data_IF_127716230027
#
_entry.id   IF_127716230027
#
_cell.length_a   1.000
_cell.length_b   1.000
_cell.length_c   1.000
_cell.angle_alpha   90.00
_cell.angle_beta   90.00
_cell.angle_gamma   90.00
#
_symmetry.space_group_name_H-M   'P 1'
#
loop_
_entity.id
_entity.type
_entity.pdbx_description
1 polymer ?
#
# COMPACT_ATOMS: atom_id res chain seq x y z
N UNK A 1 -35.22 21.16 -15.09
CA UNK A 1 -35.12 19.52 -14.97
C UNK A 1 -33.80 19.39 -15.02
N UNK A 2 -32.34 18.99 -14.24
CA UNK A 2 -31.29 19.50 -14.64
C UNK A 2 -30.70 17.78 -14.84
N UNK A 3 -30.67 17.47 -16.18
CA UNK A 3 -30.02 16.12 -16.55
C UNK A 3 -28.41 16.07 -15.66
N UNK A 4 -28.18 15.04 -14.56
CA UNK A 4 -27.05 14.72 -14.13
C UNK A 4 -25.84 14.77 -15.28
N UNK A 5 -24.94 15.33 -15.59
CA UNK A 5 -23.96 14.51 -16.35
C UNK A 5 -23.18 13.41 -15.93
N UNK A 6 -23.34 12.94 -14.68
CA UNK A 6 -22.45 11.70 -14.42
C UNK A 6 -23.20 10.74 -15.03
N UNK A 7 -24.13 10.47 -15.86
CA UNK A 7 -25.30 9.17 -16.52
C UNK A 7 -24.20 8.90 -17.58
N UNK A 8 -23.77 9.71 -18.15
CA UNK A 8 -22.57 9.29 -19.42
C UNK A 8 -21.58 8.55 -19.32
N UNK A 9 -20.67 8.92 -18.33
CA UNK A 9 -19.48 8.91 -17.86
C UNK A 9 -19.44 7.40 -17.09
N UNK A 10 -20.61 7.07 -17.06
CA UNK A 10 -20.94 5.76 -15.96
C UNK A 10 -20.92 4.79 -17.09
N UNK A 11 -22.01 4.94 -17.84
CA UNK A 11 -22.26 3.87 -19.07
C UNK A 11 -21.19 3.91 -19.91
N UNK A 12 -20.60 5.06 -20.26
CA UNK A 12 -19.14 4.34 -20.99
C UNK A 12 -17.94 3.26 -20.18
N UNK A 13 -17.69 3.75 -19.17
CA UNK A 13 -16.89 3.06 -18.32
C UNK A 13 -16.94 1.36 -18.65
N UNK A 14 -18.09 1.50 -18.38
CA UNK A 14 -19.47 0.02 -17.82
C UNK A 14 -19.27 -0.62 -19.44
N UNK A 15 -19.43 0.35 -20.66
CA UNK A 15 -19.72 -0.11 -21.99
C UNK A 15 -18.08 -0.53 -22.44
N UNK A 16 -17.07 0.50 -22.21
CA UNK A 16 -15.60 -0.43 -22.52
C UNK A 16 -15.38 -1.25 -21.76
N UNK A 17 -16.04 -1.65 -20.16
CA UNK A 17 -15.22 -2.79 -19.82
C UNK A 17 -16.20 -4.07 -20.15
N UNK A 18 -17.47 -4.24 -20.51
CA UNK A 18 -18.45 -5.06 -21.30
C UNK A 18 -17.88 -5.60 -22.40
N UNK A 19 -17.60 -4.39 -23.20
CA UNK A 19 -16.71 -5.20 -24.00
C UNK A 19 -15.24 -5.85 -23.77
N UNK A 20 -14.40 -5.19 -23.67
CA UNK A 20 -13.49 -5.79 -22.82
C UNK A 20 -13.27 -7.69 -22.45
N UNK A 21 -14.54 -7.31 -21.51
CA UNK A 21 -14.63 -8.70 -20.36
C UNK A 21 -15.29 -9.59 -21.87
N UNK A 22 -15.98 -9.08 -22.72
CA UNK A 22 -16.70 -10.05 -23.96
C UNK A 22 -15.62 -10.46 -24.69
N UNK A 23 -14.63 -9.79 -25.15
CA UNK A 23 -13.49 -10.52 -26.10
C UNK A 23 -12.81 -11.03 -25.16
N UNK A 24 -12.90 -10.74 -24.35
CA UNK A 24 -11.93 -12.26 -22.68
C UNK A 24 -12.67 -13.44 -22.66
N UNK A 25 -14.17 -13.04 -23.23
CA UNK A 25 -15.24 -14.55 -23.52
C UNK A 25 -15.36 -15.24 -24.40
N UNK A 26 -14.89 -15.14 -25.45
CA UNK A 26 -15.18 -15.14 -26.64
C UNK A 26 -13.43 -15.91 -27.40
N UNK A 27 -12.53 -15.96 -26.41
CA UNK A 27 -11.11 -16.88 -26.59
C UNK A 27 -11.58 -18.30 -25.70
N UNK A 28 -12.23 -18.77 -24.85
CA UNK A 28 -12.79 -19.83 -24.69
C UNK A 28 -13.57 -20.43 -25.13
N UNK A 29 -13.61 -21.60 -25.68
CA UNK A 29 -14.49 -22.24 -26.60
C UNK A 29 -15.68 -23.29 -25.45
N UNK A 30 -16.62 -23.04 -25.68
CA UNK A 30 -17.15 -23.47 -24.14
C UNK A 30 -17.78 -25.04 -24.53
N UNK A 31 -17.17 -25.82 -23.45
CA UNK A 31 -17.13 -27.05 -23.17
C UNK A 31 -18.73 -26.88 -22.02
N UNK A 32 -19.79 -27.14 -22.74
CA UNK A 32 -21.03 -27.18 -22.25
C UNK A 32 -21.33 -28.21 -21.18
N UNK A 33 -21.01 -28.31 -20.12
CA UNK A 33 -21.75 -28.83 -18.73
C UNK A 33 -21.44 -28.46 -17.23
N UNK A 34 -21.19 -26.74 -16.60
CA UNK A 34 -21.40 -26.41 -15.76
C UNK A 34 -21.96 -25.44 -15.23
N UNK A 35 -23.49 -25.49 -16.19
CA UNK A 35 -24.09 -23.69 -15.80
C UNK A 35 -24.94 -24.50 -14.60
N UNK A 36 -24.70 -23.98 -13.25
CA UNK A 36 -25.52 -23.94 -12.32
C UNK A 36 -24.49 -23.84 -11.21
N UNK A 37 -24.83 -23.01 -10.01
CA UNK A 37 -24.05 -22.41 -8.95
C UNK A 37 -22.69 -22.05 -8.72
N UNK A 38 -23.13 -20.40 -9.48
CA UNK A 38 -22.15 -19.26 -9.00
C UNK A 38 -22.11 -18.37 -10.05
N UNK A 39 -23.42 -17.17 -10.49
CA UNK A 39 -23.14 -15.95 -10.84
C UNK A 39 -22.37 -14.93 -10.61
N UNK A 40 -21.18 -15.23 -11.08
CA UNK A 40 -20.17 -13.85 -10.88
C UNK A 40 -20.21 -13.17 -12.17
N UNK A 41 -20.93 -12.06 -11.76
CA UNK A 41 -21.43 -11.46 -12.99
C UNK A 41 -20.08 -10.31 -13.35
N UNK A 42 -18.67 -10.49 -14.02
CA UNK A 42 -17.78 -9.66 -14.27
C UNK A 42 -18.31 -8.11 -14.15
N UNK A 43 -19.17 -7.51 -14.66
CA UNK A 43 -19.65 -6.28 -14.87
C UNK A 43 -20.45 -5.62 -13.59
N UNK A 44 -20.89 -6.47 -12.82
CA UNK A 44 -21.86 -5.91 -11.62
C UNK A 44 -20.50 -5.91 -10.42
N UNK A 45 -19.62 -7.14 -10.45
CA UNK A 45 -18.40 -6.90 -9.87
C UNK A 45 -17.57 -5.44 -9.78
N UNK A 46 -17.16 -5.15 -11.29
CA UNK A 46 -16.20 -4.04 -11.42
C UNK A 46 -16.91 -3.02 -11.21
N UNK A 47 -18.35 -3.25 -11.54
CA UNK A 47 -19.14 -1.75 -11.25
C UNK A 47 -18.85 -1.67 -9.25
N UNK A 48 -19.07 -2.40 -8.67
CA UNK A 48 -18.51 -2.60 -7.21
C UNK A 48 -17.58 -2.22 -6.81
N UNK A 49 -16.34 -2.10 -7.41
CA UNK A 49 -15.02 -1.65 -7.60
C UNK A 49 -15.17 -0.06 -8.03
N UNK A 50 -15.75 0.33 -9.00
CA UNK A 50 -15.54 1.15 -9.29
C UNK A 50 -16.37 2.56 -8.29
N UNK A 51 -17.25 2.26 -7.93
CA UNK A 51 -18.74 2.74 -7.00
C UNK A 51 -18.26 2.50 -5.75
N UNK A 52 -18.10 1.27 -4.76
CA UNK A 52 -18.03 1.11 -3.56
C UNK A 52 -16.72 1.04 -3.06
N UNK A 53 -15.86 0.98 -4.15
CA UNK A 53 -14.45 0.49 -3.20
C UNK A 53 -13.75 1.92 -2.81
N UNK A 54 -14.07 2.62 -1.75
CA UNK A 54 -13.61 3.38 -1.22
C UNK A 54 -12.89 3.51 1.12
N UNK A 55 -12.16 4.49 0.49
CA UNK A 55 -11.92 5.66 -0.03
C UNK A 55 -10.92 5.35 -1.49
N UNK A 56 -10.63 5.86 -2.17
CA UNK A 56 -10.08 5.97 -2.94
C UNK A 56 -8.22 6.28 -3.06
N UNK A 57 -7.60 5.24 -3.88
CA UNK A 57 -5.95 5.62 -3.55
C UNK A 57 -5.50 7.03 -3.79
N UNK A 58 -5.97 7.65 -4.46
CA UNK A 58 -5.53 9.17 -4.23
C UNK A 58 -5.91 9.67 -3.26
N UNK A 59 -7.07 9.36 -2.32
CA UNK A 59 -7.19 9.98 -1.01
C UNK A 59 -6.30 9.19 -0.71
N UNK A 60 -6.50 8.40 -0.17
CA UNK A 60 -5.00 7.14 0.76
C UNK A 60 -4.01 7.93 0.95
N UNK A 61 -4.03 7.85 -0.56
CA UNK A 61 -1.91 8.76 -0.56
C UNK A 61 -2.02 9.58 0.35
N UNK A 62 -2.96 10.71 0.12
CA UNK A 62 -3.18 11.93 0.70
C UNK A 62 -3.36 12.18 1.99
N UNK A 63 -4.12 10.94 2.53
CA UNK A 63 -4.10 10.75 4.02
C UNK A 63 -2.79 10.56 4.38
N UNK A 64 -2.64 9.38 4.04
CA UNK A 64 -1.19 8.80 3.96
C UNK A 64 0.15 9.71 4.54
N UNK A 65 0.98 10.55 3.14
CA UNK A 65 1.12 11.92 3.27
C UNK A 65 1.16 12.79 4.34
N UNK A 66 -0.02 13.31 4.41
CA UNK A 66 -0.16 13.48 5.54
C UNK A 66 -0.01 13.66 7.26
N UNK A 67 -0.75 12.09 7.20
CA UNK A 67 0.14 11.36 8.63
C UNK A 67 1.59 11.33 8.51
N UNK A 68 2.40 11.08 7.74
CA UNK A 68 3.80 11.06 7.80
C UNK A 68 4.23 12.35 8.12
N UNK A 69 3.66 13.32 7.15
CA UNK A 69 3.80 15.15 7.95
C UNK A 69 4.28 15.05 9.22
N UNK A 70 2.91 14.83 9.72
CA UNK A 70 2.44 14.85 11.28
C UNK A 70 2.99 14.09 12.35
N UNK A 71 3.84 13.36 11.93
CA UNK A 71 4.72 12.48 12.84
C UNK A 71 6.38 13.19 12.75
N UNK A 72 6.42 13.47 11.48
CA UNK A 72 8.01 13.87 11.26
C UNK A 72 7.62 15.37 11.96
N UNK A 73 6.78 16.14 11.91
CA UNK A 73 7.09 17.63 12.94
C UNK A 73 6.75 17.04 14.23
N UNK A 74 6.58 15.96 14.85
CA UNK A 74 6.48 15.80 16.03
C UNK A 74 7.48 15.17 16.56
N UNK A 75 7.98 14.18 15.81
CA UNK A 75 9.51 13.68 15.78
C UNK A 75 10.62 14.81 15.89
N UNK A 76 10.40 16.27 15.23
CA UNK A 76 11.52 16.96 15.34
C UNK A 76 11.11 17.89 16.69
N UNK A 77 10.05 17.99 17.02
CA UNK A 77 9.76 19.02 18.08
C UNK A 77 10.07 18.26 19.33
N UNK A 78 9.83 17.16 19.77
CA UNK A 78 10.54 16.42 20.69
C UNK A 78 11.79 16.33 20.41
N UNK A 79 12.46 16.64 21.49
CA UNK A 79 14.27 16.21 21.20
C UNK A 79 13.98 14.42 21.70
N UNK A 80 13.22 13.84 21.03
CA UNK A 80 13.38 12.24 21.31
C UNK A 80 14.54 11.81 20.70
N UNK A 81 15.98 11.88 21.30
CA UNK A 81 17.07 10.97 21.03
C UNK A 81 16.46 9.95 19.99
N UNK A 82 17.04 10.47 18.89
CA UNK A 82 16.38 9.01 17.10
C UNK A 82 16.72 8.07 17.88
N UNK A 83 16.05 7.15 17.91
CA UNK A 83 16.71 5.89 17.91
C UNK A 83 16.87 5.17 16.61
N UNK A 84 17.58 5.46 16.15
CA UNK A 84 18.35 5.47 14.85
C UNK A 84 17.86 3.71 14.51
N UNK A 85 16.90 3.75 13.53
CA UNK A 85 17.11 2.86 12.64
C UNK A 85 18.74 2.16 12.74
N UNK A 86 18.60 1.04 13.48
CA UNK A 86 19.84 0.32 13.17
C UNK A 86 19.56 -0.56 14.13
N UNK A 87 19.26 -2.04 13.77
CA UNK A 87 19.08 -3.50 13.94
C UNK A 87 19.33 -3.78 15.69
N UNK A 88 18.64 -3.89 15.84
CA UNK A 88 18.46 -5.12 17.02
C UNK A 88 17.82 -6.10 16.54
N UNK A 89 19.21 -6.75 15.87
CA UNK A 89 19.08 -8.33 16.11
C UNK A 89 19.71 -8.84 17.47
N UNK A 90 18.93 -9.87 17.60
CA UNK A 90 19.65 -10.90 18.84
C UNK A 90 19.04 -10.28 19.78
N UNK A 91 18.18 -10.66 20.79
CA UNK A 91 18.47 -11.63 21.93
C UNK A 91 16.13 -11.77 22.52
N UNK A 92 16.36 -13.31 22.38
CA UNK A 92 15.20 -13.86 23.20
C UNK A 92 13.73 -13.65 22.70
N UNK A 93 13.52 -15.16 21.88
CA UNK A 93 12.35 -15.85 22.60
C UNK A 93 10.78 -15.42 22.56
N UNK A 94 10.15 -15.72 21.35
CA UNK A 94 9.05 -16.12 21.44
C UNK A 94 7.87 -15.08 21.49
N UNK A 95 7.48 -13.95 20.75
CA UNK A 95 6.41 -13.60 20.22
C UNK A 95 6.91 -12.25 19.37
N UNK A 96 7.10 -12.76 17.82
CA UNK A 96 7.46 -11.76 16.82
C UNK A 96 6.18 -11.03 16.82
N UNK A 97 6.08 -9.98 17.77
CA UNK A 97 5.25 -8.38 17.33
C UNK A 97 6.44 -8.15 16.14
N UNK A 98 6.10 -8.05 14.82
CA UNK A 98 6.89 -7.73 13.86
C UNK A 98 6.52 -6.33 14.21
N UNK A 99 7.87 -5.56 14.15
CA UNK A 99 8.18 -4.03 14.35
C UNK A 99 7.31 -3.58 13.10
N UNK A 100 6.12 -2.72 13.47
CA UNK A 100 5.65 -1.93 11.86
C UNK A 100 6.59 -0.96 12.19
N UNK A 101 7.41 -0.94 11.07
CA UNK A 101 7.87 0.32 10.34
C UNK A 101 7.09 1.25 10.43
N UNK A 102 7.10 2.43 10.84
CA UNK A 102 6.60 3.60 10.54
C UNK A 102 7.87 4.67 10.10
N UNK A 103 7.06 5.35 8.96
CA UNK A 103 8.32 6.24 8.39
C UNK A 103 7.92 7.82 8.95
N UNK A 104 9.05 8.18 9.46
CA UNK A 104 9.51 9.42 9.25
C UNK A 104 10.40 9.67 8.73
N UNK A 105 10.77 11.08 8.59
CA UNK A 105 11.44 12.27 7.64
C UNK A 105 11.82 13.11 9.13
N UNK A 106 13.32 12.87 9.97
CA UNK A 106 14.14 13.72 10.90
C UNK A 106 14.80 14.56 10.10
N UNK A 107 14.53 15.70 10.35
CA UNK A 107 15.41 16.74 9.27
C UNK A 107 15.96 17.05 10.42
N UNK A 108 17.52 17.64 10.93
CA UNK A 108 18.14 18.20 11.36
C UNK A 108 18.37 19.50 11.53
N UNK A 109 17.13 20.13 10.65
CA UNK A 109 16.87 21.56 10.21
C UNK A 109 16.06 22.52 9.70
N UNK A 110 14.79 21.85 9.38
CA UNK A 110 13.66 22.76 9.65
C UNK A 110 12.46 21.41 9.10
N UNK A 111 11.44 21.64 9.97
CA UNK A 111 10.11 20.89 9.79
C UNK A 111 9.62 21.36 8.14
N UNK A 112 10.17 22.23 7.26
CA UNK A 112 9.85 22.45 6.04
C UNK A 112 10.53 21.13 4.85
N UNK A 113 11.52 20.61 5.65
CA UNK A 113 12.16 19.49 4.86
C UNK A 113 11.27 18.24 5.12
N UNK A 114 10.51 17.96 5.71
CA UNK A 114 9.88 16.35 6.37
C UNK A 114 8.68 17.20 5.48
N UNK A 115 8.08 17.96 5.26
CA UNK A 115 6.46 18.15 4.41
C UNK A 115 6.77 17.74 3.21
N UNK A 116 8.53 18.50 2.51
CA UNK A 116 8.74 18.14 1.04
C UNK A 116 8.76 17.07 0.80
N UNK A 117 10.01 16.11 1.70
CA UNK A 117 10.09 14.89 1.57
C UNK A 117 8.98 13.90 1.62
N UNK A 118 8.16 14.14 2.35
CA UNK A 118 6.81 13.38 2.22
C UNK A 118 6.16 13.44 0.75
N UNK A 119 6.58 14.36 0.65
CA UNK A 119 5.47 15.14 -0.42
C UNK A 119 6.37 14.79 -2.09
N UNK A 120 7.19 14.70 -1.87
CA UNK A 120 8.18 13.91 -3.32
C UNK A 120 7.42 12.23 -3.00
N UNK A 121 8.03 12.26 -1.91
CA UNK A 121 7.63 10.16 -1.81
C UNK A 121 5.93 9.67 -2.03
N UNK A 122 5.08 10.94 -1.51
CA UNK A 122 3.81 10.77 -2.13
C UNK A 122 3.72 10.70 -3.78
N UNK A 123 4.16 12.07 -4.47
CA UNK A 123 3.93 12.22 -5.61
C UNK A 123 4.55 10.82 -6.38
N UNK A 124 6.37 10.20 -6.33
CA UNK A 124 6.55 9.07 -6.42
C UNK A 124 5.84 7.75 -6.69
N UNK A 125 5.23 7.37 -5.30
CA UNK A 125 4.36 6.57 -5.22
C UNK A 125 3.25 6.54 -6.56
N UNK A 126 2.50 7.60 -6.19
CA UNK A 126 1.24 7.81 -7.09
C UNK A 126 1.75 7.81 -8.47
N UNK A 127 3.03 7.88 -9.00
CA UNK A 127 3.17 7.69 -10.65
C UNK A 127 3.40 6.34 -10.59
N UNK A 128 4.48 5.93 -9.52
CA UNK A 128 4.18 4.36 -9.73
C UNK A 128 3.23 3.42 -9.77
N UNK A 129 1.98 3.65 -9.08
CA UNK A 129 1.07 3.23 -8.86
C UNK A 129 -0.03 3.31 -10.27
N UNK A 130 0.19 4.54 -11.10
CA UNK A 130 -0.29 4.89 -12.02
C UNK A 130 0.69 3.99 -13.32
N UNK A 131 1.63 4.06 -13.25
CA UNK A 131 2.25 2.92 -14.39
C UNK A 131 2.33 1.96 -14.29
N UNK A 132 2.21 1.46 -13.30
CA UNK A 132 2.65 0.16 -13.05
C UNK A 132 1.38 -0.86 -13.86
N UNK A 133 1.50 -1.89 -14.91
CA UNK A 133 0.78 -2.68 -15.84
C UNK A 133 1.02 -4.27 -15.03
N UNK A 134 0.31 -4.80 -14.67
CA UNK A 134 0.05 -5.94 -13.72
C UNK A 134 -0.04 -7.20 -15.12
N UNK A 135 0.87 -7.80 -14.58
CA UNK A 135 1.30 -9.04 -15.64
C UNK A 135 0.90 -10.49 -15.23
N UNK A 136 0.23 -11.15 -16.69
CA UNK A 136 -0.41 -12.13 -16.51
C UNK A 136 -0.03 -13.48 -15.77
N UNK A 137 -0.31 -14.12 -14.38
CA UNK A 137 0.35 -15.11 -14.01
C UNK A 137 -0.25 -16.66 -14.20
N UNK A 138 -0.79 -16.65 -15.15
CA UNK A 138 -1.85 -17.63 -15.63
C UNK A 138 -0.63 -19.01 -16.49
N UNK A 139 0.60 -18.39 -16.82
CA UNK A 139 1.62 -19.21 -17.51
C UNK A 139 2.12 -19.88 -16.51
N UNK A 140 2.05 -19.56 -14.89
CA UNK A 140 3.26 -20.22 -13.96
C UNK A 140 3.00 -21.30 -13.27
N UNK A 141 1.55 -21.79 -13.16
CA UNK A 141 0.58 -22.38 -12.26
C UNK A 141 0.31 -23.64 -12.56
N UNK A 142 1.02 -24.62 -13.30
CA UNK A 142 0.46 -26.07 -13.73
C UNK A 142 0.95 -27.29 -13.27
N UNK A 143 1.43 -26.77 -11.52
CA UNK A 143 2.01 -27.96 -10.59
C UNK A 143 1.49 -27.97 -9.44
N UNK A 144 -0.37 -27.90 -9.04
CA UNK A 144 -0.77 -28.18 -7.69
C UNK A 144 -1.58 -28.39 -7.66
N UNK A 145 -1.72 -29.69 -7.80
CA UNK A 145 -3.62 -30.59 -7.34
C UNK A 145 -3.32 -31.16 -6.24
N UNK A 146 -4.29 -30.65 -5.28
CA UNK A 146 -4.92 -31.47 -4.01
C UNK A 146 -5.62 -30.29 -3.57
N UNK A 147 -7.03 -30.70 -3.39
CA UNK A 147 -7.65 -29.98 -2.59
C UNK A 147 -9.15 -29.81 -3.03
N UNK A 148 -10.39 -30.54 -2.81
CA UNK A 148 -11.89 -30.48 -3.36
C UNK A 148 -12.74 -29.46 -2.39
N UNK A 149 -12.00 -28.66 -1.36
CA UNK A 149 -13.30 -27.89 -1.07
C UNK A 149 -12.39 -25.92 -0.86
N UNK A 150 -11.57 -26.36 -1.13
CA UNK A 150 -10.93 -24.82 -1.47
C UNK A 150 -10.91 -24.34 -3.44
N UNK A 151 -11.06 -25.37 -4.17
CA UNK A 151 -11.70 -24.99 -5.44
C UNK A 151 -11.95 -24.08 -5.72
N UNK A 152 -13.26 -23.76 -4.94
CA UNK A 152 -14.61 -22.85 -5.51
C UNK A 152 -13.60 -21.21 -4.79
N UNK A 153 -13.25 -21.17 -3.68
CA UNK A 153 -13.10 -20.05 -3.04
C UNK A 153 -12.02 -19.47 -3.53
N UNK A 154 -10.52 -20.13 -4.55
CA UNK A 154 -9.85 -20.13 -5.15
C UNK A 154 -10.15 -19.14 -6.69
N UNK A 155 -11.10 -20.22 -7.32
CA UNK A 155 -12.00 -19.52 -8.57
C UNK A 155 -12.21 -18.14 -8.57
N UNK A 156 -13.34 -18.22 -7.16
CA UNK A 156 -13.58 -16.77 -7.48
C UNK A 156 -12.72 -15.84 -6.92
N UNK A 157 -11.78 -15.66 -6.52
CA UNK A 157 -10.93 -15.40 -5.87
C UNK A 157 -9.42 -14.90 -7.17
N UNK A 158 -9.38 -16.20 -8.16
CA UNK A 158 -8.82 -15.61 -9.57
C UNK A 158 -9.55 -14.94 -10.44
N UNK A 159 -10.74 -14.90 -10.31
CA UNK A 159 -11.55 -14.23 -11.02
C UNK A 159 -11.91 -12.99 -11.03
N UNK A 160 -11.68 -12.30 -10.02
CA UNK A 160 -11.45 -11.21 -8.93
C UNK A 160 -10.30 -10.50 -9.21
N UNK A 161 -9.35 -10.95 -8.82
CA UNK A 161 -8.00 -10.52 -9.49
C UNK A 161 -8.01 -10.52 -10.96
N UNK A 162 -8.13 -11.21 -11.92
CA UNK A 162 -8.43 -11.40 -13.80
C UNK A 162 -8.77 -9.81 -13.84
N UNK A 163 -10.15 -9.92 -12.99
CA UNK A 163 -11.23 -8.57 -13.46
C UNK A 163 -10.63 -7.19 -12.99
N UNK A 164 -10.22 -7.30 -11.76
CA UNK A 164 -8.88 -6.33 -11.27
C UNK A 164 -8.03 -6.02 -12.24
N UNK A 165 -6.92 -6.64 -12.72
CA UNK A 165 -6.03 -6.43 -13.91
C UNK A 165 -6.46 -6.25 -14.92
N UNK A 166 -7.38 -6.70 -15.56
CA UNK A 166 -8.12 -5.90 -16.78
C UNK A 166 -8.41 -4.55 -16.81
N UNK A 167 -9.15 -4.13 -15.64
CA UNK A 167 -9.56 -3.20 -15.30
C UNK A 167 -8.29 -1.64 -15.15
N UNK A 168 -7.55 -2.61 -14.52
CA UNK A 168 -6.07 -1.97 -14.04
C UNK A 168 -5.40 -1.73 -15.34
N UNK A 169 -4.78 -2.24 -15.92
CA UNK A 169 -4.14 -2.50 -17.07
C UNK A 169 -4.91 -1.40 -18.22
N UNK A 170 -6.41 -1.78 -18.27
CA UNK A 170 -7.13 -1.05 -18.94
C UNK A 170 -6.80 0.73 -19.16
N UNK A 171 -6.86 1.18 -17.48
CA UNK A 171 -6.93 2.36 -17.59
C UNK A 171 -5.03 2.79 -17.44
N UNK A 172 -4.50 1.82 -16.96
CA UNK A 172 -2.99 2.27 -17.35
C UNK A 172 -2.62 2.67 -18.72
N UNK A 173 -2.88 1.97 -20.33
CA UNK A 173 -2.70 1.82 -21.32
C UNK A 173 -3.73 2.52 -22.33
N UNK A 174 -4.84 2.92 -21.77
CA UNK A 174 -5.83 3.87 -22.12
C UNK A 174 -6.22 4.82 -21.22
N UNK A 175 -5.40 6.23 -21.30
CA UNK A 175 -5.46 7.09 -20.58
C UNK A 175 -6.16 8.31 -21.60
N UNK A 176 -6.62 8.07 -22.82
CA UNK A 176 -7.13 9.00 -23.74
C UNK A 176 -8.46 8.33 -24.23
N UNK A 177 -9.63 7.84 -23.39
CA UNK A 177 -10.83 7.04 -23.80
C UNK A 177 -12.19 7.93 -23.55
N UNK A 178 -11.92 9.43 -23.85
CA UNK A 178 -12.72 10.23 -24.01
C UNK A 178 -12.55 11.91 -24.77
N UNK A 179 -13.48 11.73 -25.79
CA UNK A 179 -12.95 12.69 -27.03
C UNK A 179 -13.03 13.60 -26.24
N UNK A 180 -13.60 14.28 -25.02
CA UNK A 180 -13.79 15.27 -24.47
C UNK A 180 -13.08 15.54 -23.18
N UNK A 181 -12.19 16.80 -23.20
CA UNK A 181 -11.24 18.05 -22.53
C UNK A 181 -10.59 17.26 -21.20
N UNK A 182 -9.59 16.83 -20.51
CA UNK A 182 -8.80 17.53 -19.79
C UNK A 182 -8.24 16.53 -18.37
N UNK A 183 -9.78 15.37 -18.07
CA UNK A 183 -9.14 13.86 -17.24
C UNK A 183 -8.51 12.70 -17.90
N UNK A 184 -7.13 12.49 -17.65
CA UNK A 184 -6.74 11.13 -18.26
C UNK A 184 -7.33 10.38 -17.07
N UNK A 185 -8.08 9.65 -17.24
CA UNK A 185 -8.36 8.52 -15.96
C UNK A 185 -7.33 7.75 -15.58
N UNK A 186 -7.01 7.59 -14.07
CA UNK A 186 -5.99 6.79 -13.88
C UNK A 186 -6.52 5.49 -12.72
N UNK A 187 -5.84 4.78 -12.35
CA UNK A 187 -6.01 3.74 -11.55
C UNK A 187 -6.25 4.84 -9.56
N UNK A 188 -5.44 5.27 -9.67
CA UNK A 188 -6.01 6.06 -8.34
C UNK A 188 -6.53 7.25 -8.31
N UNK A 189 -7.26 7.77 -9.05
CA UNK A 189 -8.54 7.80 -9.39
C UNK A 189 -10.13 7.23 -8.93
N UNK A 190 -9.97 6.21 -9.55
CA UNK A 190 -11.20 5.72 -9.92
C UNK A 190 -10.81 3.83 -8.68
N UNK A 191 -9.94 3.42 -8.60
CA UNK A 191 -9.97 2.55 -7.60
C UNK A 191 -9.83 2.98 -6.32
N UNK A 192 -9.97 1.76 -5.26
CA UNK A 192 -10.01 1.68 -4.11
C UNK A 192 -8.93 0.61 -3.51
N UNK A 193 -9.43 0.55 -2.09
CA UNK A 193 -8.50 0.04 -1.08
C UNK A 193 -8.55 -1.98 -1.96
N UNK A 194 -9.59 -2.65 -2.45
CA UNK A 194 -9.36 -3.84 -2.85
C UNK A 194 -8.81 -3.93 -3.95
N UNK A 195 -8.76 -3.48 -5.51
CA UNK A 195 -7.99 -3.50 -6.19
C UNK A 195 -6.27 -3.06 -6.11
N UNK A 196 -6.08 -2.25 -5.47
CA UNK A 196 -4.90 -1.77 -4.60
C UNK A 196 -3.88 -3.54 -3.98
N UNK A 197 -5.03 -3.91 -3.49
CA UNK A 197 -4.47 -4.96 -2.64
C UNK A 197 -3.31 -6.09 -3.84
N UNK A 198 -4.03 -6.49 -4.56
CA UNK A 198 -3.81 -7.69 -6.28
C UNK A 198 -2.50 -6.40 -6.97
N UNK A 199 -2.47 -5.12 -6.71
CA UNK A 199 -1.67 -4.14 -7.80
C UNK A 199 -0.28 -4.12 -6.78
N UNK A 200 -0.79 -4.15 -5.37
CA UNK A 200 0.43 -3.47 -4.55
C UNK A 200 1.72 -4.38 -4.49
N UNK A 201 1.82 -5.64 -4.42
CA UNK A 201 2.79 -6.49 -5.12
C UNK A 201 3.83 -5.74 -6.25
N UNK A 202 3.38 -6.15 -6.99
CA UNK A 202 3.58 -5.46 -8.51
C UNK A 202 4.43 -4.33 -8.22
N UNK A 203 3.94 -3.10 -7.83
CA UNK A 203 4.43 -2.24 -7.29
C UNK A 203 5.87 -1.79 -6.24
N UNK A 204 5.21 -2.61 -5.17
CA UNK A 204 6.37 -2.78 -4.38
C UNK A 204 7.69 -3.49 -5.48
N UNK A 205 7.59 -3.81 -5.72
CA UNK A 205 9.00 -5.13 -6.16
C UNK A 205 9.37 -3.80 -7.74
N UNK A 206 8.65 -3.12 -8.51
CA UNK A 206 9.40 -2.26 -9.10
C UNK A 206 10.13 -0.84 -8.16
N UNK A 207 9.53 -0.63 -6.73
CA UNK A 207 10.31 -0.09 -6.37
C UNK A 207 12.01 -0.30 -5.47
N UNK A 208 11.54 -1.81 -5.44
CA UNK A 208 12.75 -2.44 -4.49
C UNK A 208 13.56 -2.71 -5.53
N UNK A 209 13.17 -2.69 -6.89
CA UNK A 209 14.38 -3.05 -8.01
C UNK A 209 14.63 -1.41 -8.29
N UNK A 210 14.02 0.18 -8.41
CA UNK A 210 14.47 1.16 -8.11
C UNK A 210 15.62 1.18 -6.92
N UNK A 211 15.74 0.61 -5.61
CA UNK A 211 16.27 0.63 -5.01
C UNK A 211 17.90 0.29 -5.37
N UNK A 212 17.40 -1.06 -5.74
CA UNK A 212 18.95 -1.86 -5.77
C UNK A 212 19.29 -1.10 -7.03
N UNK A 213 18.78 -0.47 -8.02
CA UNK A 213 19.88 0.29 -9.45
C UNK A 213 20.16 1.16 -8.52
N UNK A 214 19.50 2.10 -7.53
CA UNK A 214 20.07 3.44 -7.15
C UNK A 214 21.49 3.12 -6.19
N UNK A 215 21.22 1.95 -5.26
CA UNK A 215 22.68 1.60 -5.00
C UNK A 215 24.06 0.86 -5.39
N UNK A 216 23.24 0.67 -6.72
CA UNK A 216 24.64 0.28 -7.85
C UNK A 216 25.27 1.61 -8.64
N UNK A 217 24.36 2.41 -8.55
CA UNK A 217 24.74 3.90 -9.53
C UNK A 217 26.13 4.45 -8.62
N UNK A 218 25.92 4.81 -7.19
CA UNK A 218 26.46 4.84 -5.85
C UNK A 218 27.91 4.32 -5.81
N UNK A 219 27.68 3.20 -6.13
CA UNK A 219 29.30 2.28 -5.83
C UNK A 219 30.18 2.49 -6.82
N UNK A 220 29.53 2.44 -8.00
CA UNK A 220 30.36 3.05 -9.14
C UNK A 220 31.14 4.17 -9.18
N UNK A 221 29.99 5.54 -8.64
CA UNK A 221 30.57 6.56 -8.38
C UNK A 221 31.91 6.90 -7.64
N UNK A 222 32.03 5.92 -6.73
CA UNK A 222 33.16 5.81 -5.50
C UNK A 222 34.44 4.90 -5.92
N UNK A 223 33.99 4.32 -7.23
CA UNK A 223 34.77 3.34 -7.12
C UNK A 223 35.80 4.23 -8.09
N UNK A 224 35.15 5.07 -9.12
CA UNK A 224 35.87 6.24 -10.21
C UNK A 224 36.46 6.94 -9.28
N UNK A 225 36.43 7.39 -8.14
CA UNK A 225 37.41 8.32 -7.42
C UNK A 225 38.31 7.73 -6.35
N UNK A 226 38.79 6.50 -6.14
CA UNK A 226 39.52 5.62 -5.69
C UNK A 226 40.15 4.22 -6.25
N UNK A 227 41.51 4.72 -7.49
CA UNK A 227 42.41 3.94 -7.74
C UNK A 227 43.45 3.70 -6.75
N UNK A 228 43.49 2.81 -5.94
CA UNK A 228 44.49 2.16 -5.24
C UNK A 228 44.01 1.16 -4.54
N UNK A 229 44.22 -0.02 -4.90
CA UNK A 229 44.63 -1.58 -4.22
C UNK A 229 43.22 -1.22 -3.21
N UNK A 230 42.26 -2.66 -3.86
CA UNK A 230 42.76 -4.04 -3.73
C UNK A 230 41.29 -4.80 -4.14
N UNK A 231 41.48 -6.34 -4.30
CA UNK A 231 40.54 -7.35 -4.91
C UNK A 231 39.85 -7.29 -3.34
N UNK A 232 38.83 -7.92 -3.33
CA UNK A 232 38.78 -8.69 -3.21
C UNK A 232 36.96 -9.57 -2.90
N UNK A 233 36.42 -10.80 -3.34
CA UNK A 233 35.49 -11.29 -3.23
C UNK A 233 34.82 -11.70 -2.45
N UNK A 234 33.37 -11.22 -2.42
CA UNK A 234 32.00 -11.37 -1.72
C UNK A 234 30.45 -11.70 -2.37
N UNK A 235 31.16 -12.84 -3.23
CA UNK A 235 29.81 -13.87 -3.58
C UNK A 235 29.06 -14.69 -2.35
N UNK A 236 28.42 -13.26 -1.78
CA UNK A 236 27.32 -14.20 -0.58
C UNK A 236 26.37 -14.36 -1.36
N UNK A 237 25.65 -15.57 -1.90
CA UNK A 237 24.85 -16.26 -2.33
C UNK A 237 23.75 -16.59 -0.66
N UNK A 238 22.92 -15.55 -0.16
CA UNK A 238 22.05 -15.98 0.71
C UNK A 238 20.59 -16.85 -0.31
N UNK A 239 20.38 -17.91 0.39
CA UNK A 239 19.21 -18.35 0.01
C UNK A 239 18.05 -17.70 0.40
N UNK A 240 17.65 -16.67 -0.88
CA UNK A 240 16.46 -16.01 -0.48
C UNK A 240 15.56 -16.36 -1.04
N UNK A 241 14.55 -17.13 0.08
CA UNK A 241 13.31 -17.03 0.15
C UNK A 241 12.89 -16.68 -1.33
N UNK A 242 12.78 -17.13 -2.50
CA UNK A 242 12.52 -16.33 -4.04
C UNK A 242 11.15 -15.98 -3.79
N UNK A 243 10.50 -14.67 -3.39
CA UNK A 243 9.68 -14.51 -3.70
C UNK A 243 8.93 -14.34 -5.44
N UNK A 244 8.04 -14.79 -5.43
CA UNK A 244 7.61 -15.04 -6.93
C UNK A 244 7.92 -13.89 -8.08
N UNK A 245 7.37 -12.56 -7.31
CA UNK A 245 7.91 -11.36 -8.05
C UNK A 245 9.08 -11.23 -8.39
N UNK A 246 10.16 -11.93 -7.84
CA UNK A 246 11.48 -11.31 -8.41
C UNK A 246 11.99 -12.18 -9.35
N UNK A 247 10.93 -13.23 -9.96
CA UNK A 247 11.54 -13.96 -11.01
C UNK A 247 10.68 -13.13 -12.46
N UNK A 248 10.29 -12.47 -12.20
CA UNK A 248 9.72 -11.23 -13.06
C UNK A 248 10.64 -10.49 -14.32
N UNK A 249 11.24 -10.55 -15.44
CA UNK A 249 12.09 -10.17 -16.14
C UNK A 249 11.97 -8.52 -15.93
N UNK A 250 12.65 -7.46 -15.86
CA UNK A 250 12.73 -6.10 -15.75
C UNK A 250 12.07 -5.45 -17.31
N UNK A 251 11.59 -6.10 -18.21
CA UNK A 251 10.85 -5.62 -19.36
C UNK A 251 8.89 -5.47 -18.78
N UNK A 252 9.12 -6.22 -18.02
CA UNK A 252 7.55 -6.33 -17.85
C UNK A 252 7.26 -5.20 -16.34
N UNK A 253 8.50 -5.51 -15.19
CA UNK A 253 8.39 -4.61 -14.17
C UNK A 253 9.46 -3.73 -14.01
N UNK A 254 9.17 -2.63 -15.09
CA UNK A 254 10.91 -1.48 -14.35
C UNK A 254 11.10 -0.99 -13.82
N UNK A 255 11.76 -0.30 -13.14
CA UNK A 255 12.63 -0.59 -11.88
C UNK A 255 11.88 1.22 -11.73
N UNK A 256 11.55 1.64 -10.31
CA UNK A 256 10.94 3.20 -10.58
C UNK A 256 11.97 3.50 -9.16
N UNK A 257 12.89 4.51 -9.83
CA UNK A 257 13.77 5.01 -8.81
C UNK A 257 13.63 5.55 -7.61
N UNK A 258 14.07 5.69 -6.86
CA UNK A 258 13.26 6.90 -5.34
C UNK A 258 14.07 8.22 -5.87
N UNK A 259 12.64 8.91 -5.34
CA UNK A 259 12.57 10.57 -5.85
C UNK A 259 14.49 11.06 -5.41
N UNK A 260 14.55 11.81 -6.03
CA UNK A 260 15.63 13.16 -6.04
C UNK A 260 15.87 13.58 -4.14
N UNK A 261 16.85 13.63 -3.73
CA UNK A 261 17.11 14.25 -2.59
C UNK A 261 16.49 13.48 -1.22
N UNK A 262 15.79 12.49 -1.84
CA UNK A 262 15.62 11.47 -0.55
C UNK A 262 16.69 10.41 -0.43
N UNK A 263 16.14 10.03 0.76
CA UNK A 263 17.75 8.80 0.76
C UNK A 263 17.28 7.61 0.69
N UNK A 264 17.66 6.78 0.12
CA UNK A 264 17.36 4.96 -0.11
C UNK A 264 16.65 4.54 0.96
N UNK A 265 16.77 4.62 2.13
CA UNK A 265 15.92 4.40 3.48
C UNK A 265 14.94 4.33 3.72
N UNK A 266 14.82 5.62 3.41
CA UNK A 266 13.62 6.29 3.94
C UNK A 266 12.62 6.26 2.93
N UNK A 267 12.75 6.44 1.51
CA UNK A 267 11.92 5.68 0.72
C UNK A 267 11.53 4.18 0.59
N UNK A 268 12.36 3.48 1.26
CA UNK A 268 12.01 1.83 1.21
C UNK A 268 11.18 1.96 2.41
N UNK A 269 11.16 2.98 3.89
CA UNK A 269 10.53 3.08 4.95
C UNK A 269 9.32 3.71 4.38
N UNK A 270 8.81 4.55 3.61
CA UNK A 270 7.79 5.05 2.98
C UNK A 270 6.59 3.75 2.13
N UNK A 271 7.55 3.59 1.01
CA UNK A 271 6.16 2.51 0.07
C UNK A 271 5.99 1.41 1.41
N UNK A 272 7.24 0.58 2.05
CA UNK A 272 6.90 -0.14 2.53
C UNK A 272 5.89 -0.15 3.90
N UNK A 273 5.84 1.06 4.49
CA UNK A 273 4.46 1.44 5.52
C UNK A 273 3.19 0.99 5.14
N UNK A 274 3.01 2.20 3.88
CA UNK A 274 2.08 2.46 2.91
C UNK A 274 1.22 0.89 2.43
N UNK A 275 2.13 -0.04 2.26
CA UNK A 275 1.59 -1.37 2.05
C UNK A 275 1.64 -1.91 3.12
N UNK A 276 1.82 -2.20 4.20
CA UNK A 276 1.81 -2.40 5.70
C UNK A 276 0.19 -2.11 6.29
N UNK A 277 0.08 -0.98 6.00
CA UNK A 277 -0.91 -0.20 6.32
C UNK A 277 -2.41 -0.66 5.16
N UNK A 278 -2.01 -0.99 4.23
CA UNK A 278 -2.83 -1.23 3.57
C UNK A 278 -3.26 -3.05 3.63
N UNK A 279 -2.20 -3.65 4.09
CA UNK A 279 -2.81 -5.47 4.49
C UNK A 279 -3.48 -5.58 6.05
N UNK A 280 -3.15 -4.30 7.04
CA UNK A 280 -3.63 -4.27 8.05
C UNK A 280 -5.13 -3.94 8.00
N UNK A 281 -5.21 -2.65 6.95
CA UNK A 281 -6.92 -2.55 6.89
C UNK A 281 -7.64 -3.61 6.01
N UNK A 282 -6.93 -4.44 5.61
CA UNK A 282 -7.67 -6.21 5.34
C UNK A 282 -7.95 -6.53 6.56
N UNK A 283 -6.86 -7.10 7.40
CA UNK A 283 -7.17 -7.83 8.61
C UNK A 283 -8.32 -7.10 9.67
N UNK A 284 -8.21 -5.65 9.55
CA UNK A 284 -9.38 -5.49 10.67
C UNK A 284 -10.43 -5.33 10.14
N UNK A 285 -10.84 -5.86 9.23
CA UNK A 285 -12.10 -6.20 8.79
C UNK A 285 -13.16 -7.25 8.95
N UNK A 286 -11.98 -8.53 9.38
CA UNK A 286 -12.71 -9.80 9.64
C UNK A 286 -12.56 -10.32 11.03
N UNK A 287 -11.86 -8.92 11.95
CA UNK A 287 -11.82 -9.46 13.76
C UNK A 287 -12.58 -8.08 14.38
N UNK A 288 -14.35 -7.60 14.09
CA UNK A 288 -14.58 -6.89 14.20
C UNK A 288 -15.01 -7.55 15.76
N UNK A 289 -14.82 -8.67 16.29
CA UNK A 289 -15.18 -9.09 17.44
C UNK A 289 -14.53 -9.16 19.09
N UNK A 290 -12.96 -8.46 18.67
CA UNK A 290 -12.48 -8.71 19.73
C UNK A 290 -11.76 -7.33 19.62
N UNK A 291 -12.68 -6.51 20.64
CA UNK A 291 -12.21 -5.20 21.36
C UNK A 291 -11.59 -5.87 22.22
N UNK A 292 -9.58 -6.14 22.15
CA UNK A 292 -8.91 -6.25 22.78
C UNK A 292 -8.79 -4.75 23.08
N UNK A 293 -8.49 -3.99 24.46
CA UNK A 293 -8.00 -3.10 25.10
C UNK A 293 -6.34 -2.91 24.33
N UNK A 294 -6.27 -2.91 23.12
CA UNK A 294 -5.15 -2.87 22.50
C UNK A 294 -4.94 -1.33 22.30
N UNK A 295 -3.71 -0.60 23.24
CA UNK A 295 -3.61 0.78 23.80
C UNK A 295 -3.21 1.31 21.82
N UNK A 296 -2.83 0.66 20.98
CA UNK A 296 -1.83 0.53 19.78
C UNK A 296 -3.10 1.54 18.91
N UNK A 297 -2.95 2.78 18.75
CA UNK A 297 -3.02 3.87 17.64
C UNK A 297 -3.01 2.68 16.04
N UNK A 298 -4.57 2.58 15.39
CA UNK A 298 -4.76 2.05 14.01
C UNK A 298 -4.60 3.45 12.89
N UNK A 299 -3.31 3.38 12.86
CA UNK A 299 -3.11 4.36 11.52
C UNK A 299 -4.07 3.62 9.96
N UNK A 300 -4.10 2.19 9.51
CA UNK A 300 -4.72 1.82 8.80
C UNK A 300 -6.29 2.39 8.60
N UNK A 301 -7.06 2.40 9.50
CA UNK A 301 -8.15 3.15 9.40
C UNK A 301 -8.04 4.45 9.52
N UNK A 302 -6.92 5.54 9.67
CA UNK A 302 -6.92 6.38 9.49
C UNK A 302 -6.72 6.86 8.09
N UNK A 303 -6.23 6.04 7.03
CA UNK A 303 -6.50 5.74 5.70
C UNK A 303 -7.61 4.98 5.23
N UNK A 304 -7.61 4.22 5.33
CA UNK A 304 -9.05 3.48 4.50
C UNK A 304 -10.30 3.60 4.96
N UNK A 305 -10.51 3.87 6.25
CA UNK A 305 -11.74 4.49 6.26
C UNK A 305 -12.61 5.01 5.38
N UNK A 306 -14.10 4.90 5.36
CA UNK A 306 -14.79 5.77 4.16
C UNK A 306 -15.05 6.88 5.29
N UNK A 307 -14.78 7.19 6.44
CA UNK A 307 -15.24 8.68 7.08
C UNK A 307 -13.85 9.25 7.00
N UNK A 308 -12.76 8.76 6.53
CA UNK A 308 -11.74 9.60 6.17
C UNK A 308 -11.21 9.78 7.74
N UNK A 309 -11.23 8.90 8.38
CA UNK A 309 -10.60 8.28 9.83
C UNK A 309 -10.96 9.59 10.54
N UNK A 310 -12.05 10.45 10.48
CA UNK A 310 -12.69 10.77 11.48
C UNK A 310 -12.82 10.25 13.06
N UNK A 311 -13.81 8.98 13.38
CA UNK A 311 -13.86 8.24 13.81
C UNK A 311 -12.89 7.65 14.84
N UNK A 312 -11.74 7.51 14.25
CA UNK A 312 -10.56 7.09 14.60
C UNK A 312 -9.94 8.00 15.57
N UNK A 313 -10.02 9.11 15.05
CA UNK A 313 -9.49 10.50 15.27
C UNK A 313 -9.93 10.60 16.57
N UNK A 314 -11.35 10.38 16.64
CA UNK A 314 -12.39 11.06 17.85
C UNK A 314 -11.81 10.12 18.94
N UNK A 315 -11.48 8.42 18.68
CA UNK A 315 -11.39 7.61 19.82
C UNK A 315 -9.51 7.95 20.37
N UNK A 316 -9.14 8.48 19.35
CA UNK A 316 -7.78 9.07 19.95
C UNK A 316 -7.85 10.32 20.89
N UNK A 317 -8.93 11.07 20.52
CA UNK A 317 -9.05 12.06 21.52
C UNK A 317 -9.55 11.79 22.67
N UNK A 318 -10.95 10.86 22.71
CA UNK A 318 -11.15 10.43 24.11
C UNK A 318 -10.31 9.36 24.92
N UNK A 319 -9.21 8.91 24.05
CA UNK A 319 -8.65 7.63 25.01
C UNK A 319 -7.47 8.81 25.31
N UNK A 320 -6.97 9.92 24.81
CA UNK A 320 -5.61 10.73 25.29
C UNK A 320 -6.60 11.51 26.42
N UNK A 321 -7.99 12.14 26.29
CA UNK A 321 -8.52 12.83 27.64
C UNK A 321 -8.89 12.00 28.76
N UNK A 322 -9.17 10.82 28.59
CA UNK A 322 -9.24 9.56 29.36
C UNK A 322 -7.92 9.78 30.23
N UNK A 323 -6.45 9.20 29.64
CA UNK A 323 -5.47 9.05 30.10
C UNK A 323 -4.95 10.68 30.93
N UNK A 324 -5.14 11.66 30.63
CA UNK A 324 -5.16 12.74 31.07
C UNK A 324 -6.18 12.94 32.48
N UNK A 325 -7.29 12.58 32.25
CA UNK A 325 -7.79 12.81 33.58
C UNK A 325 -7.51 11.50 34.74
N UNK A 326 -7.02 10.22 34.27
CA UNK A 326 -6.23 9.24 35.21
C UNK A 326 -4.89 9.97 35.48
N UNK A 327 -4.18 10.20 35.02
CA UNK A 327 -2.93 11.09 35.38
C UNK A 327 -2.99 12.11 36.45
N UNK A 328 -4.01 13.04 36.48
CA UNK A 328 -4.76 13.95 37.46
C UNK A 328 -5.19 13.26 38.60
N UNK A 329 -5.91 12.20 38.85
CA UNK A 329 -6.68 11.32 39.60
C UNK A 329 -5.45 11.01 40.65
N UNK A 330 -4.60 10.52 39.81
CA UNK A 330 -2.99 9.46 40.72
C UNK A 330 -2.45 10.51 41.58
N UNK A 331 -2.54 11.77 41.19
CA UNK A 331 -1.23 13.10 41.88
C UNK A 331 -2.21 13.35 42.96
N UNK A 332 -3.80 13.19 42.66
CA UNK A 332 -4.30 13.95 43.46
C UNK A 332 -4.24 12.72 44.88
N UNK A 333 -3.69 11.88 45.04
CA UNK A 333 -4.02 10.59 46.00
C UNK A 333 -2.42 10.29 46.77
N UNK A 334 -1.35 10.80 46.29
CA UNK A 334 -0.02 10.99 46.96
C UNK A 334 -0.07 11.73 47.68
N UNK A 335 -0.42 13.09 47.70
CA UNK A 335 -0.21 13.96 48.77
C UNK A 335 -1.25 14.56 49.83
N UNK A 336 -1.39 13.09 50.43
CA UNK A 336 -2.35 13.12 51.39
C UNK A 336 -1.97 12.41 52.97
N UNK A 337 -0.49 11.75 52.86
CA UNK A 337 -0.21 10.81 54.15
C UNK A 337 1.15 11.51 54.54
N UNK A 338 1.31 12.61 54.18
CA UNK A 338 3.16 13.35 55.09
C UNK A 338 2.48 14.08 56.09
N UNK A 339 1.42 14.48 56.34
CA UNK A 339 0.90 15.06 57.48
C UNK A 339 0.52 14.30 59.24
N UNK A 340 1.00 13.01 59.16
CA UNK A 340 1.18 12.17 60.57
C UNK A 340 2.00 11.92 61.37
N UNK A 341 3.31 12.68 61.25
CA UNK A 341 4.71 12.29 62.20
C UNK A 341 4.45 13.59 63.60
#
# INVERSE_FOLDING_TARGET
>A
MADSPNGDFYSLALSSLAHQISLASQNDAPSVSQRRINNFDPQEYAKCLVERDVPKIDSAVKSYLSLVAARSVVASEIDVISVQCRDVSRADGDRQAKHQVQCVFVSSTTAVDANRSSLLCARTLLLGINSTVLPDLKETSNNSSQGHQNERDEVDFQQKQDAIRIIWNGLVNNPSCTADLKTKLKPTKLLGKNALIVAYPFIQERFRRGIAVAQQADKKNDEKTNDIHAHENTSQSEVVEQDPLHSIPDKFLPPILPPKDIHITQWEAYYTEFGNLLIQACRSQHDDRVQSDSTLEDDSALIWSNDGGVKELQARRERRTRRAENALAVEGQDGGDAASG
#
